data_IF_762110930790
#
_entry.id   IF_762110930790
#
_cell.length_a   1.000
_cell.length_b   1.000
_cell.length_c   1.000
_cell.angle_alpha   90.00
_cell.angle_beta   90.00
_cell.angle_gamma   90.00
#
_symmetry.space_group_name_H-M   'P 1'
#
loop_
_entity.id
_entity.type
_entity.pdbx_description
1 polymer ?
#
# COMPACT_ATOMS: atom_id res chain seq x y z
N UNK A 1 12.77 13.62 27.74
CA UNK A 1 12.79 12.53 28.12
C UNK A 1 11.64 11.32 27.93
N UNK A 2 10.51 12.09 28.00
CA UNK A 2 9.32 11.74 27.50
C UNK A 2 8.85 11.04 25.84
N UNK A 3 9.40 11.53 25.11
CA UNK A 3 9.31 10.90 23.63
C UNK A 3 9.92 9.75 23.56
N UNK A 4 11.59 9.32 24.67
CA UNK A 4 12.04 7.88 24.03
C UNK A 4 11.17 7.19 24.58
N UNK A 5 10.38 7.37 26.07
CA UNK A 5 9.35 6.09 26.36
C UNK A 5 8.40 5.91 25.35
N UNK A 6 7.73 6.79 24.93
CA UNK A 6 6.98 6.39 23.75
C UNK A 6 7.26 5.62 22.74
N UNK A 7 9.09 5.45 22.54
CA UNK A 7 9.48 4.53 21.41
C UNK A 7 9.45 3.45 22.06
N UNK A 8 9.57 3.14 23.10
CA UNK A 8 9.81 1.87 23.64
C UNK A 8 8.80 1.40 23.84
N UNK A 9 7.46 2.29 24.15
CA UNK A 9 5.71 1.84 24.63
C UNK A 9 5.06 1.30 22.80
N UNK A 10 6.08 1.72 21.92
CA UNK A 10 5.63 0.97 20.48
C UNK A 10 5.87 -0.17 19.94
N UNK A 11 7.09 -0.08 21.14
CA UNK A 11 8.17 -1.31 20.46
C UNK A 11 7.52 -2.64 21.41
N UNK A 12 6.64 -2.44 22.27
CA UNK A 12 6.43 -3.81 23.11
C UNK A 12 4.74 -3.95 23.25
N UNK A 13 4.34 -3.05 22.33
CA UNK A 13 2.59 -3.47 21.89
C UNK A 13 2.54 -2.99 20.39
N UNK A 14 2.91 -4.36 19.87
CA UNK A 14 2.47 -4.41 18.45
C UNK A 14 1.04 -3.80 18.16
N UNK A 15 0.25 -3.10 18.36
CA UNK A 15 -1.15 -2.84 18.72
C UNK A 15 -1.69 -3.65 17.81
N UNK A 16 -2.85 -4.38 18.87
CA UNK A 16 -3.32 -5.48 18.53
C UNK A 16 -3.99 -4.93 17.14
N UNK A 17 -3.68 -5.60 16.10
CA UNK A 17 -4.17 -5.57 14.34
C UNK A 17 -5.16 -6.38 14.16
N UNK A 18 -6.90 -5.44 15.28
CA UNK A 18 -7.99 -5.87 14.70
C UNK A 18 -8.76 -4.61 13.74
N UNK A 19 -9.64 -5.64 12.56
CA UNK A 19 -10.53 -5.00 11.98
C UNK A 19 -10.20 -3.59 11.14
N UNK A 20 -10.26 -2.43 12.04
CA UNK A 20 -10.50 -1.32 11.69
C UNK A 20 -8.87 -1.12 11.08
N UNK A 21 -8.30 -1.34 12.01
CA UNK A 21 -6.52 -1.18 11.26
C UNK A 21 -6.00 -1.78 10.40
N UNK A 22 -6.60 -2.97 9.69
CA UNK A 22 -6.44 -3.16 8.12
C UNK A 22 -5.70 -2.70 7.46
N UNK A 23 -4.56 -3.04 6.82
CA UNK A 23 -3.88 -2.31 5.58
C UNK A 23 -3.75 -2.85 4.48
N UNK A 24 -4.14 -2.20 3.53
CA UNK A 24 -3.81 -3.11 2.13
C UNK A 24 -2.91 -2.62 1.13
N UNK A 25 -2.12 -3.22 -0.05
CA UNK A 25 -1.11 -2.33 -0.51
C UNK A 25 -2.27 -2.20 -1.65
N UNK A 26 -1.95 -0.68 -2.59
CA UNK A 26 -2.79 -0.51 -3.83
C UNK A 26 -1.39 -0.43 -4.84
N UNK A 27 -1.14 -0.35 -6.02
CA UNK A 27 -0.61 -0.17 -7.10
C UNK A 27 -1.63 0.42 -8.08
N UNK A 28 -1.16 2.04 -8.52
CA UNK A 28 -1.75 2.69 -9.85
C UNK A 28 -0.35 2.25 -10.59
N UNK A 29 -0.52 1.00 -11.65
CA UNK A 29 0.25 0.93 -12.70
C UNK A 29 0.33 1.65 -13.66
N UNK A 30 1.70 1.77 -14.57
CA UNK A 30 1.85 2.16 -15.53
C UNK A 30 1.21 3.23 -16.63
N UNK A 31 -0.29 2.26 -16.96
CA UNK A 31 -1.00 2.76 -17.70
C UNK A 31 -2.49 3.59 -17.21
N UNK A 32 -2.52 3.10 -15.81
CA UNK A 32 -3.09 4.41 -15.14
C UNK A 32 -2.02 5.60 -15.09
N UNK A 33 -0.94 5.86 -14.90
CA UNK A 33 -0.35 6.79 -14.87
C UNK A 33 -0.18 7.66 -15.86
N UNK A 34 0.23 7.25 -16.73
CA UNK A 34 0.24 7.32 -17.90
C UNK A 34 -1.35 8.32 -18.36
N UNK A 35 -2.42 7.82 -18.17
CA UNK A 35 -3.92 8.49 -18.25
C UNK A 35 -4.12 9.36 -17.40
N UNK A 36 -3.03 10.04 -16.77
CA UNK A 36 -3.42 10.89 -15.56
C UNK A 36 -4.91 10.60 -14.47
N UNK A 37 -4.85 9.41 -14.57
CA UNK A 37 -6.10 8.82 -13.52
C UNK A 37 -5.41 8.90 -12.04
N UNK A 38 -4.09 9.29 -11.60
CA UNK A 38 -4.15 9.33 -10.30
C UNK A 38 -5.22 9.67 -9.54
N UNK A 39 -5.31 11.44 -9.56
CA UNK A 39 -6.00 12.04 -8.94
C UNK A 39 -7.19 11.38 -8.69
N UNK A 40 -7.96 11.05 -9.61
CA UNK A 40 -9.28 10.33 -9.64
C UNK A 40 -9.43 9.09 -9.08
N UNK A 41 -8.33 7.96 -9.08
CA UNK A 41 -8.09 7.20 -8.04
C UNK A 41 -8.04 7.34 -6.88
N UNK A 42 -7.39 7.93 -6.22
CA UNK A 42 -6.99 8.70 -4.88
C UNK A 42 -8.55 9.32 -4.28
N UNK A 43 -9.28 10.34 -5.39
CA UNK A 43 -10.44 10.74 -4.80
C UNK A 43 -11.82 9.68 -4.74
N UNK A 44 -11.47 9.04 -5.27
CA UNK A 44 -12.47 7.67 -5.04
C UNK A 44 -12.31 6.93 -3.61
N UNK A 45 -11.26 6.74 -3.24
CA UNK A 45 -10.80 6.28 -1.84
C UNK A 45 -11.21 7.49 -0.71
N UNK A 46 -10.52 8.35 -1.05
CA UNK A 46 -10.97 9.34 -0.12
C UNK A 46 -12.01 9.42 0.39
N UNK A 47 -13.30 9.96 -0.90
CA UNK A 47 -14.37 9.72 -0.90
C UNK A 47 -15.28 8.93 -0.14
N UNK A 48 -14.72 7.57 -0.08
CA UNK A 48 -14.74 6.16 0.34
C UNK A 48 -15.01 6.42 1.85
N UNK A 49 -13.44 7.26 2.42
CA UNK A 49 -13.66 7.46 3.98
C UNK A 49 -12.21 6.37 4.44
N UNK A 50 -11.56 6.05 3.48
CA UNK A 50 -10.13 5.36 3.35
C UNK A 50 -9.37 6.15 3.68
N UNK A 51 -8.02 5.78 4.87
CA UNK A 51 -7.53 6.51 5.17
C UNK A 51 -5.95 5.80 4.68
N UNK A 52 -5.29 7.14 3.73
CA UNK A 52 -4.18 6.73 3.31
C UNK A 52 -3.07 7.39 4.04
N UNK A 53 -2.04 5.92 4.22
CA UNK A 53 -1.04 5.95 5.13
C UNK A 53 0.42 6.32 4.71
N UNK A 54 0.42 5.78 3.16
CA UNK A 54 1.93 6.15 2.21
C UNK A 54 1.46 5.94 1.38
N UNK A 55 2.11 7.14 0.32
CA UNK A 55 1.82 7.16 -1.18
C UNK A 55 3.26 7.68 -1.66
N UNK A 56 3.63 6.56 -3.06
CA UNK A 56 4.53 7.48 -3.43
C UNK A 56 4.94 6.98 -5.10
N UNK A 57 5.45 7.85 -5.84
CA UNK A 57 5.39 7.17 -7.70
C UNK A 57 6.87 6.84 -7.72
N UNK A 58 6.63 6.06 -8.14
CA UNK A 58 8.30 5.39 -8.33
C UNK A 58 8.20 4.52 -9.59
N UNK A 59 9.81 4.47 -10.16
CA UNK A 59 10.31 3.39 -10.93
C UNK A 59 10.76 2.49 -10.55
N UNK A 60 9.85 1.18 -10.38
CA UNK A 60 9.96 -0.19 -10.17
C UNK A 60 10.98 -0.88 -10.78
N UNK A 61 12.14 -1.60 -9.84
CA UNK A 61 13.10 -1.86 -10.35
C UNK A 61 12.77 -3.54 -11.04
N UNK A 62 13.50 -4.28 -12.11
CA UNK A 62 13.14 -5.20 -12.46
C UNK A 62 13.06 -6.62 -11.33
N UNK A 63 14.12 -6.44 -10.27
CA UNK A 63 14.20 -7.24 -9.30
C UNK A 63 12.94 -6.94 -8.09
N UNK A 64 12.77 -6.38 -7.99
CA UNK A 64 11.36 -5.32 -7.31
C UNK A 64 10.02 -6.21 -7.62
N UNK A 65 10.12 -6.19 -9.13
CA UNK A 65 8.74 -6.66 -9.75
C UNK A 65 8.69 -7.83 -9.92
N UNK A 66 9.90 -8.56 -9.97
CA UNK A 66 10.14 -10.35 -9.71
C UNK A 66 9.90 -10.58 -8.69
N UNK A 67 10.09 -10.27 -7.10
CA UNK A 67 9.89 -10.37 -5.80
C UNK A 67 8.45 -9.97 -5.68
N UNK A 68 7.55 -8.90 -6.04
CA UNK A 68 6.56 -8.77 -6.33
C UNK A 68 5.49 -10.04 -6.73
N UNK A 69 5.50 -10.20 -8.21
CA UNK A 69 4.99 -11.04 -8.62
C UNK A 69 5.43 -13.00 -8.69
N UNK A 70 6.06 -13.58 -7.78
CA UNK A 70 7.18 -14.44 -7.67
C UNK A 70 5.63 -15.35 -7.79
N UNK A 71 4.65 -15.56 -7.04
CA UNK A 71 3.74 -16.30 -6.94
C UNK A 71 3.18 -16.53 -8.62
N UNK A 72 3.40 -15.63 -9.77
CA UNK A 72 3.10 -15.78 -11.31
C UNK A 72 4.43 -16.20 -11.72
N UNK A 73 5.56 -16.67 -11.23
CA UNK A 73 7.03 -16.93 -12.01
C UNK A 73 6.82 -18.21 -13.21
N UNK A 74 5.84 -19.15 -12.77
CA UNK A 74 6.21 -20.08 -13.79
C UNK A 74 4.99 -20.02 -14.56
N UNK A 75 4.44 -18.72 -14.41
CA UNK A 75 3.04 -18.26 -15.86
C UNK A 75 3.79 -18.22 -17.38
N UNK A 76 3.45 -18.46 -18.21
CA UNK A 76 4.02 -17.87 -19.69
C UNK A 76 3.75 -16.43 -20.25
N UNK A 77 3.17 -15.88 -18.99
CA UNK A 77 3.15 -14.34 -19.68
C UNK A 77 4.38 -13.51 -18.01
N UNK A 78 4.67 -14.29 -17.47
CA UNK A 78 5.59 -13.52 -16.03
C UNK A 78 6.71 -12.34 -16.87
N UNK A 79 7.20 -12.82 -17.50
CA UNK A 79 8.43 -11.70 -18.39
C UNK A 79 7.99 -10.67 -18.84
N UNK A 80 6.52 -11.17 -19.93
CA UNK A 80 5.92 -9.76 -19.97
C UNK A 80 5.79 -8.81 -18.97
N UNK A 81 4.79 -9.46 -18.21
CA UNK A 81 3.86 -8.57 -17.13
C UNK A 81 5.46 -7.71 -16.25
N UNK A 82 6.39 -7.90 -15.56
CA UNK A 82 7.65 -7.63 -15.44
C UNK A 82 7.80 -6.75 -16.08
N UNK A 83 8.34 -6.61 -17.17
CA UNK A 83 8.45 -6.02 -18.56
C UNK A 83 7.31 -3.99 -18.63
N UNK A 84 6.37 -5.28 -18.37
CA UNK A 84 5.05 -4.12 -18.90
C UNK A 84 5.25 -3.23 -16.91
N UNK A 85 5.13 -4.27 -16.28
CA UNK A 85 5.38 -2.86 -14.80
C UNK A 85 6.53 -2.01 -14.63
N UNK A 86 7.55 -2.47 -15.55
CA UNK A 86 9.01 -1.81 -15.66
C UNK A 86 8.77 -0.84 -16.76
N UNK A 87 7.63 -0.21 -17.57
CA UNK A 87 7.55 0.74 -19.11
C UNK A 87 8.15 1.93 -18.04
N UNK A 88 6.98 2.05 -16.90
CA UNK A 88 7.09 3.19 -16.68
C UNK A 88 6.61 3.36 -15.18
N UNK A 89 6.27 4.72 -14.77
CA UNK A 89 5.75 4.94 -13.27
C UNK A 89 4.40 4.46 -12.82
N UNK A 90 4.90 3.77 -11.09
CA UNK A 90 3.79 3.33 -10.80
C UNK A 90 3.57 3.74 -9.36
N UNK A 91 2.46 4.25 -9.24
CA UNK A 91 2.38 4.89 -7.99
C UNK A 91 1.63 3.99 -7.14
N UNK A 92 2.76 3.37 -5.92
CA UNK A 92 2.29 2.70 -5.10
C UNK A 92 1.64 3.66 -3.74
N UNK A 93 0.57 3.04 -3.16
CA UNK A 93 0.09 3.41 -2.09
C UNK A 93 -0.77 2.48 -0.90
N UNK A 94 -0.79 2.77 0.28
CA UNK A 94 -0.82 1.72 1.29
C UNK A 94 -2.35 2.51 2.19
N UNK A 95 -3.31 1.91 1.68
CA UNK A 95 -4.79 2.12 2.60
C UNK A 95 -5.44 1.32 3.77
N UNK A 96 -5.58 2.18 4.52
CA UNK A 96 -6.51 1.40 5.76
C UNK A 96 -7.79 1.11 5.29
N UNK A 97 -8.44 -0.12 5.26
CA UNK A 97 -9.97 -0.68 5.16
C UNK A 97 -9.57 -0.90 3.31
N UNK A 98 -10.50 -2.36 3.26
CA UNK A 98 -10.32 -2.98 2.17
C UNK A 98 -10.25 -2.44 0.40
N UNK A 99 -9.61 -3.20 -0.51
CA UNK A 99 -9.40 -3.94 -1.35
C UNK A 99 -10.22 -3.05 -2.94
N UNK A 100 -10.09 -1.70 -3.59
CA UNK A 100 -10.68 -1.22 -4.57
C UNK A 100 -9.78 -1.71 -6.18
N UNK A 101 -8.36 -1.78 -6.12
CA UNK A 101 -7.73 -1.54 -7.38
C UNK A 101 -6.47 -2.41 -7.14
N UNK A 102 -5.88 -2.95 -7.74
CA UNK A 102 -4.55 -3.93 -7.75
C UNK A 102 -3.94 -3.71 -6.31
N UNK A 103 -4.42 -4.60 -5.56
CA UNK A 103 -4.95 -4.65 -4.49
C UNK A 103 -4.97 -6.40 -4.22
N UNK A 104 -3.84 -6.30 -2.51
CA UNK A 104 -2.92 -7.43 -1.73
C UNK A 104 -4.29 -8.41 -2.04
N UNK A 105 -4.53 -10.04 -2.22
CA UNK A 105 -5.50 -10.64 -2.41
C UNK A 105 -5.97 -10.99 -1.16
N UNK A 106 -4.75 -11.43 -0.43
CA UNK A 106 -5.35 -11.65 1.31
C UNK A 106 -4.71 -10.12 2.31
N UNK A 107 -5.02 -10.67 3.54
CA UNK A 107 -3.62 -10.04 4.86
C UNK A 107 -2.54 -10.20 4.56
N UNK A 108 -2.02 -11.49 4.27
CA UNK A 108 -1.02 -12.47 4.57
C UNK A 108 0.02 -11.43 3.04
N UNK A 109 -0.61 -11.56 1.94
CA UNK A 109 -0.02 -11.04 1.03
C UNK A 109 -0.08 -9.26 1.20
N UNK A 110 -0.73 -8.56 1.71
CA UNK A 110 -0.93 -7.30 2.14
C UNK A 110 0.47 -6.98 3.05
N UNK A 111 0.57 -7.29 3.98
CA UNK A 111 1.85 -7.55 4.66
C UNK A 111 3.50 -7.16 4.13
N UNK A 112 3.26 -8.45 3.27
CA UNK A 112 4.63 -9.01 2.28
C UNK A 112 4.76 -7.71 1.41
N UNK A 113 3.25 -7.17 0.70
CA UNK A 113 3.41 -6.25 0.02
C UNK A 113 3.37 -4.84 0.13
N UNK A 114 3.56 -4.55 1.47
CA UNK A 114 3.39 -3.47 1.87
C UNK A 114 5.27 -3.22 2.71
N UNK A 115 5.70 -4.59 3.30
CA UNK A 115 6.84 -4.55 3.50
C UNK A 115 8.05 -4.72 2.38
N UNK A 116 7.46 -4.87 1.37
CA UNK A 116 8.28 -5.38 -0.03
C UNK A 116 8.70 -3.77 -0.79
N UNK A 117 7.61 -3.09 -0.75
CA UNK A 117 7.11 -1.26 -1.20
C UNK A 117 7.39 -0.13 -0.42
N UNK A 118 7.21 -0.20 1.23
CA UNK A 118 7.50 0.86 1.88
C UNK A 118 8.58 0.22 3.24
N UNK A 119 9.79 1.36 3.15
CA UNK A 119 9.82 1.33 4.55
C UNK A 119 9.17 1.95 5.61
N UNK A 120 9.50 1.15 7.04
CA UNK A 120 8.55 1.44 8.31
C UNK A 120 8.46 2.62 8.02
N UNK A 121 9.17 4.08 8.05
CA UNK A 121 9.32 5.29 8.25
C UNK A 121 8.66 6.01 7.05
N UNK A 122 8.32 5.14 6.12
CA UNK A 122 7.68 5.72 4.63
C UNK A 122 5.85 5.68 5.32
N UNK A 123 5.76 4.95 6.23
CA UNK A 123 4.19 4.33 6.80
C UNK A 123 3.86 5.96 7.84
N UNK A 124 2.82 6.33 7.81
CA UNK A 124 2.29 7.57 8.69
C UNK A 124 1.17 7.06 9.36
N UNK A 125 1.39 7.32 10.84
CA UNK A 125 0.39 7.00 11.77
C UNK A 125 -0.08 8.34 12.25
N UNK A 126 -1.21 8.47 11.95
CA UNK A 126 -2.19 9.60 12.30
C UNK A 126 -3.82 8.99 12.34
N UNK A 127 -4.30 9.87 13.55
CA UNK A 127 -5.04 10.01 13.62
C UNK A 127 -6.58 10.20 12.99
N UNK A 128 -7.82 9.77 12.71
CA UNK A 128 -8.54 10.06 11.67
C UNK A 128 -9.43 10.76 12.39
N UNK A 129 -10.03 12.38 12.07
CA UNK A 129 -10.94 13.16 12.79
C UNK A 129 -12.25 12.62 12.72
N UNK A 130 -12.36 12.31 11.17
CA UNK A 130 -13.40 11.83 10.87
C UNK A 130 -13.91 9.88 11.14
N UNK A 131 -13.11 9.32 11.50
CA UNK A 131 -13.17 8.41 12.12
C UNK A 131 -14.17 8.05 12.72
N UNK A 132 -14.68 8.83 14.26
CA UNK A 132 -15.39 8.80 14.82
C UNK A 132 -17.28 9.19 14.28
N UNK A 133 -17.20 9.48 12.87
CA UNK A 133 -18.20 9.87 12.40
C UNK A 133 -18.14 8.62 10.80
N UNK A 134 -17.72 7.94 10.68
CA UNK A 134 -17.20 7.06 9.53
C UNK A 134 -18.10 5.10 10.44
N UNK A 135 -17.27 5.42 11.16
CA UNK A 135 -17.40 3.74 11.79
C UNK A 135 -17.99 3.86 13.40
N UNK A 136 -18.97 2.97 13.41
CA UNK A 136 -20.07 2.37 14.76
C UNK A 136 -18.80 1.95 15.81
#
# INVERSE_FOLDING_TARGET
MICLVLTIFAHIFPSAWTGINERTFLAIKPDGYQRRLVGEIIRRFEKKGFCLVALKIMQASEKLLRQHYIALQDKPFYDRLVKYMGSGPVVAMVSITRNVIHGSDSRESAQREIALWFQPDELVCWQDSAERWIYE
#
